data_IF_929878217934
#
_entry.id   IF_929878217934
#
_cell.length_a   1.000
_cell.length_b   1.000
_cell.length_c   1.000
_cell.angle_alpha   90.00
_cell.angle_beta   90.00
_cell.angle_gamma   90.00
#
_symmetry.space_group_name_H-M   'P 1'
#
loop_
_entity.id
_entity.type
_entity.pdbx_description
1 polymer ?
#
# COMPACT_ATOMS: atom_id res chain seq x y z
N UNK A 1 6.88 -4.62 3.35
CA UNK A 1 7.74 -2.69 4.21
C UNK A 1 7.41 -2.99 6.00
N UNK A 2 7.92 -2.19 6.89
CA UNK A 2 7.36 -2.06 8.19
C UNK A 2 5.99 -1.86 7.97
N UNK A 3 5.20 -1.02 7.45
CA UNK A 3 3.69 -0.03 7.44
C UNK A 3 2.77 -0.57 6.04
N UNK A 4 1.96 -0.57 6.22
CA UNK A 4 1.20 -0.04 5.05
C UNK A 4 1.47 0.21 3.66
N UNK A 5 0.60 0.14 2.26
CA UNK A 5 1.00 0.78 1.09
C UNK A 5 0.59 2.06 1.31
N UNK A 6 -0.40 2.29 2.30
CA UNK A 6 -1.38 3.87 1.90
C UNK A 6 -1.83 4.21 3.31
N UNK A 7 -1.36 4.02 4.41
CA UNK A 7 -1.23 4.48 6.05
C UNK A 7 -0.15 3.61 6.72
N UNK A 8 -0.13 4.31 7.63
CA UNK A 8 0.78 3.66 8.57
C UNK A 8 0.79 2.74 9.53
N UNK A 9 -0.28 2.33 9.34
CA UNK A 9 -0.63 0.75 10.26
C UNK A 9 0.43 -0.57 10.16
N UNK A 10 0.83 -1.25 10.78
CA UNK A 10 2.25 -2.11 11.16
C UNK A 10 1.50 -3.24 9.83
N UNK A 11 2.45 -3.95 9.29
CA UNK A 11 2.46 -5.10 8.32
C UNK A 11 2.94 -6.69 9.58
N UNK A 12 3.13 -6.77 10.51
CA UNK A 12 3.80 -7.20 11.36
C UNK A 12 2.43 -8.26 11.25
N UNK A 13 2.97 -9.74 11.52
CA UNK A 13 2.16 -10.67 11.28
C UNK A 13 2.26 -11.20 12.85
N UNK A 14 0.94 -12.28 12.96
CA UNK A 14 0.22 -13.17 14.02
C UNK A 14 -0.11 -11.79 15.21
N UNK A 15 -1.00 -10.95 14.76
CA UNK A 15 -1.37 -9.90 15.87
C UNK A 15 -2.87 -9.81 15.77
N UNK A 16 -3.57 -9.90 16.76
CA UNK A 16 -4.78 -10.18 17.37
C UNK A 16 -5.91 -9.45 15.93
N UNK A 17 -7.33 -9.82 15.75
CA UNK A 17 -8.09 -9.34 14.67
C UNK A 17 -8.22 -8.15 14.76
N UNK A 18 -7.93 -7.32 13.48
CA UNK A 18 -8.48 -5.84 13.25
C UNK A 18 -7.69 -5.34 14.65
N UNK A 19 -6.59 -5.58 14.92
CA UNK A 19 -5.61 -4.97 15.89
C UNK A 19 -4.50 -3.60 15.44
N UNK A 20 -4.55 -4.07 14.28
CA UNK A 20 -3.46 -3.10 13.28
C UNK A 20 -4.20 -2.57 11.89
N UNK A 21 -5.54 -2.05 12.14
CA UNK A 21 -6.67 -0.77 11.49
C UNK A 21 -6.45 0.69 12.16
N UNK A 22 -7.01 1.34 10.90
CA UNK A 22 -7.54 2.48 11.04
C UNK A 22 -8.27 2.96 9.98
N UNK A 23 -8.44 4.70 9.97
CA UNK A 23 -9.52 5.10 9.03
C UNK A 23 -9.30 4.90 8.01
N UNK A 24 -8.26 4.88 7.29
CA UNK A 24 -7.62 4.47 5.75
C UNK A 24 -7.83 3.10 5.73
N UNK A 25 -7.51 2.73 5.93
CA UNK A 25 -7.51 0.87 5.80
C UNK A 25 -8.95 0.54 6.23
N UNK A 26 -9.50 0.71 6.88
CA UNK A 26 -11.03 0.40 6.87
C UNK A 26 -11.99 1.29 6.37
N UNK A 27 -11.39 1.80 5.13
CA UNK A 27 -12.34 2.68 4.30
C UNK A 27 -13.41 3.44 4.88
N UNK A 28 -12.93 4.08 5.92
CA UNK A 28 -14.20 5.20 6.85
C UNK A 28 -14.38 6.25 6.12
N UNK A 29 -15.41 6.70 6.23
CA UNK A 29 -15.47 8.27 5.38
C UNK A 29 -14.75 9.22 6.08
N UNK A 30 -14.33 10.20 4.77
CA UNK A 30 -13.21 11.02 5.12
C UNK A 30 -11.52 10.64 5.26
N UNK A 31 -11.45 9.59 5.46
CA UNK A 31 -9.83 9.19 5.39
C UNK A 31 -9.83 8.98 3.59
N UNK A 32 -7.47 9.92 3.99
CA UNK A 32 -7.29 9.75 2.67
C UNK A 32 -6.10 9.04 2.62
N UNK A 33 -5.79 8.75 1.61
CA UNK A 33 -4.73 7.18 1.40
C UNK A 33 -3.00 8.25 1.21
N UNK A 34 -2.25 7.88 1.97
CA UNK A 34 -0.81 8.10 1.34
C UNK A 34 -0.01 7.10 1.28
N UNK A 35 0.72 7.10 0.25
CA UNK A 35 1.85 6.03 -0.68
C UNK A 35 3.10 5.92 0.45
N UNK A 36 3.33 5.00 0.40
CA UNK A 36 4.70 4.49 1.23
C UNK A 36 5.67 4.10 -0.04
N UNK A 37 6.91 5.44 0.66
CA UNK A 37 7.52 5.80 0.23
C UNK A 37 8.69 4.30 -0.47
N UNK A 38 9.24 3.28 0.63
CA UNK A 38 10.15 1.75 0.74
C UNK A 38 8.70 1.06 -0.06
N UNK A 39 7.94 1.05 -0.23
CA UNK A 39 6.67 0.29 -1.15
C UNK A 39 7.21 0.50 -2.67
N UNK A 40 7.19 1.64 -2.69
CA UNK A 40 7.47 2.38 -4.27
C UNK A 40 9.21 2.15 -4.55
N UNK A 41 9.98 2.26 -3.69
CA UNK A 41 11.17 1.60 -4.06
C UNK A 41 11.00 0.66 -4.13
N UNK A 42 10.88 -0.59 -3.46
CA UNK A 42 10.84 -2.00 -3.23
C UNK A 42 10.06 -2.20 -4.58
N UNK A 43 9.29 -2.01 -5.36
CA UNK A 43 8.66 -2.07 -6.78
C UNK A 43 9.87 -1.69 -7.78
N UNK A 44 10.27 -0.46 -7.83
CA UNK A 44 11.30 -0.10 -8.37
C UNK A 44 12.35 -1.08 -8.64
N UNK A 45 12.77 -1.65 -7.32
CA UNK A 45 14.55 -2.26 -7.49
C UNK A 45 13.50 -4.37 -7.87
N UNK A 46 12.44 -4.28 -7.55
CA UNK A 46 12.17 -5.69 -8.52
C UNK A 46 12.14 -5.51 -9.63
N UNK A 47 11.67 -4.07 -10.39
CA UNK A 47 11.47 -4.13 -12.08
C UNK A 47 12.81 -3.78 -12.60
N UNK A 48 13.90 -3.05 -11.68
CA UNK A 48 14.97 -3.22 -12.37
C UNK A 48 15.52 -5.05 -12.27
N UNK A 49 15.71 -5.70 -10.90
CA UNK A 49 16.29 -7.09 -11.14
C UNK A 49 15.65 -7.83 -11.82
N UNK A 50 14.56 -7.45 -12.06
CA UNK A 50 13.78 -8.24 -13.40
C UNK A 50 13.91 -7.75 -14.94
N UNK A 51 15.29 -6.73 -15.07
CA UNK A 51 15.45 -6.35 -16.83
C UNK A 51 14.19 -5.36 -17.02
N UNK A 52 13.07 -4.96 -16.34
CA UNK A 52 12.13 -4.10 -16.57
C UNK A 52 12.34 -2.53 -16.95
N UNK A 53 12.30 -2.04 -17.87
CA UNK A 53 12.80 -0.69 -17.95
C UNK A 53 11.66 0.06 -16.70
N UNK A 54 11.82 0.85 -16.20
CA UNK A 54 10.99 1.53 -15.43
C UNK A 54 10.75 3.02 -15.62
N UNK A 55 9.04 3.01 -16.06
CA UNK A 55 7.92 4.54 -16.39
C UNK A 55 8.99 5.22 -15.57
N UNK A 56 8.99 6.47 -16.25
CA UNK A 56 9.50 7.52 -15.07
C UNK A 56 8.39 8.50 -14.37
N UNK A 57 6.83 8.55 -14.88
CA UNK A 57 5.86 8.70 -14.27
C UNK A 57 4.52 7.65 -14.49
N UNK A 58 3.89 7.54 -13.26
CA UNK A 58 2.99 6.45 -13.07
C UNK A 58 2.35 7.47 -11.85
N UNK A 59 0.59 6.77 -12.03
CA UNK A 59 -0.41 6.86 -10.87
C UNK A 59 -1.23 5.89 -10.87
N UNK A 60 -1.40 5.83 -9.45
CA UNK A 60 -2.74 4.80 -8.90
C UNK A 60 -4.15 5.10 -9.84
N UNK A 61 -4.58 4.14 -9.81
CA UNK A 61 -6.31 3.96 -9.72
C UNK A 61 -6.96 3.11 -9.17
N UNK A 62 -8.14 3.65 -9.00
CA UNK A 62 -8.95 2.84 -8.33
C UNK A 62 -9.79 1.88 -9.14
N UNK A 63 -9.83 0.28 -9.06
CA UNK A 63 -10.63 -0.43 -9.19
C UNK A 63 -11.15 -1.11 -8.70
N UNK A 64 -12.94 -0.59 -8.91
CA UNK A 64 -14.31 -0.46 -8.03
C UNK A 64 -14.68 -2.05 -8.24
N UNK A 65 -15.22 -2.41 -6.99
CA UNK A 65 -16.28 -3.98 -7.26
C UNK A 65 -16.70 -4.28 -5.71
N UNK A 66 -17.65 -4.80 -5.33
CA UNK A 66 -18.23 -5.32 -4.18
C UNK A 66 -17.39 -6.35 -3.68
N UNK A 67 -16.66 -6.32 -2.74
CA UNK A 67 -16.33 -8.11 -1.88
C UNK A 67 -16.45 -7.47 -0.33
N UNK A 68 -17.02 -8.24 0.71
CA UNK A 68 -16.93 -8.00 2.26
C UNK A 68 -15.07 -8.14 2.76
#
# INVERSE_FOLDING_TARGET
TKTKMFCGCSTELKQDANSQTCPVCLGLPGALPVVNEIGVESAIKIGLALNCEIAEWCRFARKNYFYP
#
